data_IF_230431539727
#
_entry.id   IF_230431539727
#
_cell.length_a   1.000
_cell.length_b   1.000
_cell.length_c   1.000
_cell.angle_alpha   90.00
_cell.angle_beta   90.00
_cell.angle_gamma   90.00
#
_symmetry.space_group_name_H-M   'P 1'
#
loop_
_entity.id
_entity.type
_entity.pdbx_description
1 polymer ?
#
# COMPACT_ATOMS: atom_id res chain seq x y z
N UNK A 1 6.30 -23.91 -24.63
CA UNK A 1 6.82 -22.83 -26.07
C UNK A 1 8.48 -22.65 -26.23
N UNK A 2 8.96 -22.56 -27.32
CA UNK A 2 10.01 -22.57 -27.91
C UNK A 2 10.50 -21.46 -28.57
N UNK A 3 11.28 -20.83 -28.44
CA UNK A 3 11.86 -19.29 -29.11
C UNK A 3 12.20 -20.06 -30.36
N UNK A 4 12.79 -18.91 -31.47
CA UNK A 4 13.01 -19.17 -32.99
C UNK A 4 14.56 -19.78 -33.03
N UNK A 5 15.14 -20.22 -31.87
CA UNK A 5 16.51 -21.11 -31.83
C UNK A 5 16.31 -22.49 -31.76
N UNK A 6 15.23 -22.75 -31.26
CA UNK A 6 15.10 -24.24 -30.74
C UNK A 6 15.03 -24.93 -29.18
N UNK A 7 15.75 -23.50 -28.09
CA UNK A 7 15.86 -23.73 -27.07
C UNK A 7 14.61 -23.80 -26.02
N UNK A 8 14.68 -24.60 -25.01
CA UNK A 8 13.35 -24.61 -24.08
C UNK A 8 13.54 -23.14 -22.91
N UNK A 9 12.45 -22.48 -22.89
CA UNK A 9 12.91 -21.43 -22.03
C UNK A 9 12.47 -21.76 -20.72
N UNK A 10 13.34 -21.94 -19.83
CA UNK A 10 12.64 -22.05 -18.30
C UNK A 10 11.85 -21.33 -17.69
N UNK A 11 11.17 -22.20 -17.22
CA UNK A 11 9.98 -21.12 -16.58
C UNK A 11 10.62 -20.69 -15.29
N UNK A 12 10.73 -20.19 -14.87
CA UNK A 12 11.23 -18.93 -13.73
C UNK A 12 11.52 -17.43 -13.75
N UNK A 13 10.68 -16.90 -13.09
CA UNK A 13 10.75 -15.50 -12.90
C UNK A 13 11.49 -14.31 -13.59
N UNK A 14 9.58 -13.49 -14.02
CA UNK A 14 9.92 -13.14 -14.82
C UNK A 14 10.16 -11.23 -13.10
N UNK A 15 10.71 -11.30 -13.21
CA UNK A 15 11.24 -9.89 -12.12
C UNK A 15 10.34 -8.78 -12.84
N UNK A 16 9.46 -8.05 -12.81
CA UNK A 16 8.17 -6.95 -13.24
C UNK A 16 9.45 -5.95 -12.76
N UNK A 17 10.06 -5.44 -13.88
CA UNK A 17 11.14 -4.07 -14.25
C UNK A 17 10.01 -3.36 -14.71
N UNK A 18 9.68 -2.16 -14.20
CA UNK A 18 8.78 -0.97 -14.44
C UNK A 18 8.48 -0.66 -16.23
N UNK A 19 7.59 -0.82 -16.75
CA UNK A 19 6.94 0.53 -18.09
C UNK A 19 5.80 0.78 -17.91
N UNK A 20 5.83 1.73 -17.47
CA UNK A 20 4.07 2.56 -17.76
C UNK A 20 3.40 2.70 -19.43
N UNK A 21 2.64 2.08 -19.42
CA UNK A 21 2.03 1.53 -21.08
C UNK A 21 1.35 0.99 -21.23
N UNK A 22 -0.44 1.66 -21.26
CA UNK A 22 -1.45 1.38 -22.26
C UNK A 22 -1.27 -0.06 -22.27
N UNK A 23 -1.54 -0.83 -21.08
CA UNK A 23 -2.77 -2.30 -21.03
C UNK A 23 -3.28 -2.26 -19.40
N UNK A 24 -3.43 -1.15 -19.12
CA UNK A 24 -4.69 -1.49 -17.91
C UNK A 24 -3.98 -2.18 -16.79
N UNK A 25 -2.32 -2.34 -16.77
CA UNK A 25 -2.29 -3.21 -15.55
C UNK A 25 -1.62 -2.06 -14.08
N UNK A 26 -2.70 -1.58 -13.67
CA UNK A 26 -2.33 -0.52 -12.56
C UNK A 26 -1.40 -1.24 -11.86
N UNK A 27 -0.29 -0.45 -11.40
CA UNK A 27 0.82 -0.94 -10.68
C UNK A 27 0.33 -1.09 -9.15
N UNK A 28 0.60 -2.10 -8.30
CA UNK A 28 -0.39 -2.01 -6.96
C UNK A 28 -0.25 -0.65 -6.21
N UNK A 29 1.06 -0.23 -6.11
CA UNK A 29 0.97 0.91 -6.03
C UNK A 29 0.22 2.06 -5.87
N UNK A 30 -0.46 2.41 -7.42
CA UNK A 30 -1.00 2.84 -8.33
C UNK A 30 -2.65 2.88 -7.89
N UNK A 31 -3.04 1.36 -7.36
CA UNK A 31 -4.14 1.16 -6.77
C UNK A 31 -4.76 2.13 -5.19
N UNK A 32 -3.38 2.11 -4.45
CA UNK A 32 -3.58 3.32 -3.42
C UNK A 32 -3.43 4.44 -3.91
N UNK A 33 -3.25 4.89 -4.64
CA UNK A 33 -3.02 6.54 -5.28
C UNK A 33 -4.62 7.01 -4.83
N UNK A 34 -4.56 8.04 -4.29
CA UNK A 34 -6.04 8.49 -3.98
C UNK A 34 -7.14 8.20 -2.56
N UNK A 35 -6.16 7.11 -2.10
CA UNK A 35 -6.66 6.28 -1.16
C UNK A 35 -7.18 7.08 0.21
N UNK A 36 -8.00 7.30 1.00
CA UNK A 36 -8.26 7.94 2.39
C UNK A 36 -8.71 6.59 3.23
N UNK A 37 -8.30 6.20 4.11
CA UNK A 37 -8.41 5.42 5.36
C UNK A 37 -8.26 5.51 6.90
N UNK A 38 -9.31 5.66 7.01
CA UNK A 38 -9.20 6.19 8.47
C UNK A 38 -9.03 4.81 9.00
N UNK A 39 -8.18 5.06 10.10
CA UNK A 39 -7.42 4.40 10.76
C UNK A 39 -7.50 4.50 13.02
N UNK A 40 -8.15 3.52 13.17
CA UNK A 40 -8.45 3.57 14.84
C UNK A 40 -7.19 2.40 15.53
N UNK A 41 -6.51 2.98 16.34
CA UNK A 41 -6.05 2.42 17.17
C UNK A 41 -6.03 2.74 18.86
N UNK A 42 -7.51 1.95 19.76
CA UNK A 42 -7.36 1.93 21.23
C UNK A 42 -8.54 3.73 20.69
N UNK A 43 -8.20 4.63 21.77
CA UNK A 43 -9.28 5.98 21.21
C UNK A 43 -9.04 6.96 20.34
N UNK A 44 -7.71 6.63 19.67
CA UNK A 44 -7.45 7.29 18.31
C UNK A 44 -7.48 6.84 17.27
N UNK A 45 -8.42 8.00 16.59
CA UNK A 45 -8.41 8.19 15.07
C UNK A 45 -7.89 8.91 14.20
N UNK A 46 -6.64 8.20 13.27
CA UNK A 46 -6.20 9.04 12.33
C UNK A 46 -6.92 8.64 10.62
N UNK A 47 -6.61 9.67 9.89
CA UNK A 47 -6.51 9.21 8.75
C UNK A 47 -5.69 8.95 7.60
N UNK A 48 -5.29 8.43 6.93
CA UNK A 48 -3.73 7.71 6.53
C UNK A 48 -4.64 7.92 4.89
N UNK A 49 -3.60 9.09 4.46
CA UNK A 49 -3.92 9.15 2.86
C UNK A 49 -2.60 9.09 1.89
N UNK A 50 -2.88 7.78 0.81
CA UNK A 50 -1.91 8.06 -0.29
C UNK A 50 -2.35 8.41 -1.12
N UNK A 51 -0.97 9.20 -1.32
CA UNK A 51 -0.43 10.13 -2.52
C UNK A 51 0.51 9.87 -3.61
N UNK A 52 -0.09 10.54 -4.93
CA UNK A 52 1.01 9.70 -5.84
C UNK A 52 2.29 10.64 -5.50
N UNK A 53 3.21 9.60 -6.59
CA UNK A 53 4.51 9.53 -6.14
C UNK A 53 4.90 8.85 -4.66
N UNK A 54 4.19 7.67 -4.33
CA UNK A 54 4.29 7.25 -3.23
C UNK A 54 4.61 7.77 -1.96
N UNK A 55 3.38 8.95 -1.82
CA UNK A 55 4.00 9.48 -0.70
C UNK A 55 3.05 9.40 0.09
N UNK A 56 3.32 9.31 1.38
CA UNK A 56 2.27 8.95 2.57
C UNK A 56 2.01 9.71 3.30
N UNK A 57 0.69 9.92 4.05
CA UNK A 57 0.30 10.98 5.34
C UNK A 57 -0.41 10.40 6.06
N UNK A 58 -0.31 10.65 7.61
CA UNK A 58 -1.06 10.86 8.47
C UNK A 58 -1.01 12.29 8.93
N UNK A 59 -2.60 11.84 8.83
CA UNK A 59 -3.12 13.16 9.14
C UNK A 59 -4.45 12.73 10.57
N UNK A 60 -4.74 14.14 11.10
CA UNK A 60 -5.47 13.69 12.04
C UNK A 60 -7.16 13.83 11.61
N UNK A 61 -7.86 13.61 12.33
CA UNK A 61 -9.75 13.80 12.19
C UNK A 61 -9.93 14.96 11.14
N UNK A 62 -9.55 15.99 11.15
CA UNK A 62 -9.84 17.04 10.71
C UNK A 62 -8.90 17.34 8.95
N UNK A 63 -7.93 16.58 8.99
CA UNK A 63 -6.87 16.66 7.81
C UNK A 63 -5.59 16.88 7.93
N UNK A 64 -5.03 17.70 9.14
CA UNK A 64 -4.36 18.28 9.15
C UNK A 64 -3.06 17.22 9.04
N UNK A 65 -1.65 17.77 8.79
CA UNK A 65 -0.88 16.91 8.44
C UNK A 65 0.15 16.49 9.73
N UNK A 66 -0.14 15.09 10.16
CA UNK A 66 0.84 15.20 11.28
C UNK A 66 2.15 14.51 11.11
N UNK A 67 2.28 13.38 10.33
CA UNK A 67 3.41 13.18 9.43
C UNK A 67 3.22 12.85 8.41
N UNK A 68 4.72 13.02 8.00
CA UNK A 68 4.43 12.47 6.12
C UNK A 68 5.70 11.35 6.23
N UNK A 69 5.51 10.77 5.33
CA UNK A 69 6.90 9.03 4.90
C UNK A 69 6.17 8.93 3.01
N UNK A 70 6.75 7.45 3.03
CA UNK A 70 6.39 6.86 1.99
C UNK A 70 5.88 5.76 2.13
N UNK A 71 5.01 5.43 1.36
CA UNK A 71 4.94 3.76 1.06
C UNK A 71 4.95 3.32 0.26
N UNK A 72 5.11 1.55 -0.46
CA UNK A 72 5.39 0.68 -1.29
C UNK A 72 4.37 -0.61 -0.88
N UNK A 73 4.13 -1.04 -1.79
CA UNK A 73 3.47 -2.16 -2.22
C UNK A 73 4.57 -3.39 -2.27
N UNK A 74 4.29 -4.88 -1.42
CA UNK A 74 5.07 -5.69 -1.64
C UNK A 74 3.97 -7.27 -1.87
N UNK A 75 4.01 -7.67 -2.72
CA UNK A 75 2.73 -8.41 -2.91
C UNK A 75 1.06 -7.81 -2.34
N UNK A 76 0.90 -8.26 -1.11
CA UNK A 76 -0.83 -8.02 -0.56
C UNK A 76 -0.31 -6.89 0.79
N UNK A 77 0.91 -6.51 1.02
CA UNK A 77 1.61 -5.65 1.79
C UNK A 77 1.84 -4.51 1.63
N UNK A 78 0.86 -3.32 2.24
CA UNK A 78 1.53 -2.20 2.65
C UNK A 78 2.52 -2.01 3.45
N UNK A 79 3.59 -1.15 2.83
CA UNK A 79 4.89 -1.11 3.84
C UNK A 79 4.38 0.35 3.46
N UNK A 80 5.14 0.90 4.72
CA UNK A 80 4.91 2.35 5.12
C UNK A 80 6.57 3.18 5.48
N UNK A 81 7.11 3.82 5.04
CA UNK A 81 8.09 4.63 6.08
C UNK A 81 8.66 5.62 6.19
N UNK A 82 8.12 6.10 7.14
CA UNK A 82 8.38 7.76 7.59
C UNK A 82 9.00 8.00 9.46
N UNK A 83 9.55 8.69 9.31
CA UNK A 83 10.56 9.23 10.27
C UNK A 83 9.92 9.76 11.86
N UNK A 84 10.28 9.16 12.77
CA UNK A 84 11.34 9.07 13.24
C UNK A 84 11.42 7.32 13.40
N UNK A 85 9.64 6.51 13.13
CA UNK A 85 9.88 5.44 13.33
C UNK A 85 10.19 4.50 12.43
N UNK A 86 10.41 4.31 11.42
CA UNK A 86 11.05 3.77 10.08
C UNK A 86 9.92 3.11 9.24
N UNK A 87 10.47 1.47 8.70
CA UNK A 87 9.51 1.26 8.18
C UNK A 87 8.73 0.17 8.71
N UNK A 88 7.23 -0.23 8.80
CA UNK A 88 6.53 -0.90 9.43
C UNK A 88 5.26 -1.32 7.73
N UNK A 89 5.68 -2.57 8.01
CA UNK A 89 4.09 -3.46 7.13
C UNK A 89 3.15 -4.22 7.12
N UNK A 90 1.78 -3.08 6.73
CA UNK A 90 0.39 -3.83 6.68
C UNK A 90 -0.18 -5.05 6.00
N UNK A 91 -0.18 -6.62 6.53
CA UNK A 91 -0.58 -7.33 5.42
C UNK A 91 -2.30 -7.10 5.54
N UNK A 92 -3.14 -7.06 4.49
CA UNK A 92 -4.39 -6.32 4.37
C UNK A 92 -4.87 -5.35 4.39
N UNK A 93 -4.01 -4.18 4.05
CA UNK A 93 -4.40 -2.58 4.29
C UNK A 93 -4.66 -2.40 2.72
N UNK A 94 -4.37 -3.15 1.40
CA UNK A 94 -5.05 -3.00 0.39
C UNK A 94 -6.51 -3.46 -0.10
N UNK A 95 -6.70 -4.52 0.95
CA UNK A 95 -7.99 -4.93 1.10
C UNK A 95 -9.41 -4.07 2.05
N UNK A 96 -8.63 -3.02 2.19
CA UNK A 96 -9.40 -1.78 3.17
C UNK A 96 -10.99 -1.89 2.03
N UNK A 97 -11.44 -1.21 2.66
CA UNK A 97 -13.35 -1.15 1.72
C UNK A 97 -13.80 -0.42 2.83
N UNK A 98 -15.47 0.06 2.54
CA UNK A 98 -16.30 0.79 3.59
C UNK A 98 -16.78 -0.40 4.26
N UNK A 99 -15.99 -1.16 5.15
CA UNK A 99 -16.43 -1.75 6.32
C UNK A 99 -15.10 -2.07 6.56
N UNK A 100 -15.40 -1.88 8.50
CA UNK A 100 -14.13 -1.97 8.97
C UNK A 100 -13.22 -3.01 9.41
N UNK A 101 -12.53 -3.35 9.31
CA UNK A 101 -11.49 -4.55 9.12
C UNK A 101 -10.18 -4.44 10.45
N UNK A 102 -9.78 -5.61 10.93
CA UNK A 102 -9.20 -5.37 11.68
C UNK A 102 -7.60 -5.93 11.36
N UNK A 103 -6.44 -5.24 11.16
CA UNK A 103 -5.41 -5.59 10.60
C UNK A 103 -4.29 -5.61 11.65
N UNK A 104 -3.37 -6.39 10.98
CA UNK A 104 -1.78 -6.34 12.23
C UNK A 104 -0.74 -6.32 11.19
N UNK A 105 -0.11 -5.31 11.76
CA UNK A 105 1.27 -5.01 11.30
C UNK A 105 2.56 -6.08 11.40
N UNK A 106 3.68 -6.51 10.44
CA UNK A 106 4.90 -6.69 10.99
C UNK A 106 5.33 -6.62 12.31
N UNK A 107 4.93 -5.45 12.93
CA UNK A 107 5.78 -5.30 14.22
C UNK A 107 4.29 -5.47 14.94
N UNK A 108 3.45 -5.86 15.63
CA UNK A 108 2.48 -6.45 16.07
C UNK A 108 1.40 -5.27 16.85
N UNK A 109 1.53 -4.27 15.96
CA UNK A 109 0.28 -3.50 15.96
C UNK A 109 -0.95 -3.95 15.79
N UNK A 110 -2.12 -3.76 16.38
CA UNK A 110 -3.07 -3.97 15.69
C UNK A 110 -3.84 -2.56 15.52
N UNK A 111 -4.78 -2.39 14.41
CA UNK A 111 -5.03 -1.52 13.83
C UNK A 111 -6.81 -1.53 13.10
N UNK A 112 -7.75 -0.69 13.33
CA UNK A 112 -8.81 -0.57 12.67
C UNK A 112 -8.72 0.00 11.48
N UNK A 113 -9.31 -0.73 10.08
CA UNK A 113 -9.30 0.34 8.97
C UNK A 113 -10.85 0.48 8.25
N UNK A 114 -10.71 1.24 7.86
CA UNK A 114 -12.16 1.40 6.94
C UNK A 114 -12.02 2.94 5.87
N UNK A 115 -12.05 2.33 4.14
CA UNK A 115 -11.86 3.03 3.08
C UNK A 115 -12.94 4.00 3.07
N UNK A 116 -12.51 5.72 3.01
CA UNK A 116 -13.53 6.80 3.47
C UNK A 116 -13.50 7.28 1.90
N UNK A 117 -11.95 7.56 1.52
CA UNK A 117 -12.15 8.03 -0.19
C UNK A 117 -11.41 7.34 -0.68
N UNK A 118 -11.68 7.48 -2.29
CA UNK A 118 -11.10 7.07 -3.38
C UNK A 118 -11.05 7.66 -4.79
#
# INVERSE_FOLDING_TARGET
MVDATGAEIPSEQVYASSIGGADGIVSPGEELDGRVLRVSTGTTVNRFAFLANNVFRIEDSSGDLMVQGTYRTQGSDVCVDWAPRGQECWPGMMSASGTETTITSNRGQEIKILLIDS
#
